data_IF_883771139664
#
_entry.id   IF_883771139664
#
_cell.length_a   1.000
_cell.length_b   1.000
_cell.length_c   1.000
_cell.angle_alpha   90.00
_cell.angle_beta   90.00
_cell.angle_gamma   90.00
#
_symmetry.space_group_name_H-M   'P 1'
#
loop_
_entity.id
_entity.type
_entity.pdbx_description
1 polymer ?
#
# COMPACT_ATOMS: atom_id res chain seq x y z
N UNK A 1 0.06 3.50 -9.80
CA UNK A 1 -0.03 1.63 -9.48
C UNK A 1 0.85 1.34 -8.13
N UNK A 2 0.82 0.55 -7.39
CA UNK A 2 1.38 0.25 -5.82
C UNK A 2 1.29 -1.08 -6.12
N UNK A 3 2.33 -1.68 -5.69
CA UNK A 3 2.25 -3.03 -5.21
C UNK A 3 1.10 -4.04 -4.32
N UNK A 4 1.04 -5.39 -4.00
CA UNK A 4 0.41 -5.51 -2.98
C UNK A 4 0.25 -5.66 -1.44
N UNK A 5 2.12 -5.30 -1.31
CA UNK A 5 3.08 -5.17 -0.29
C UNK A 5 2.20 -4.01 0.39
N UNK A 6 2.20 -2.45 -0.45
CA UNK A 6 1.76 -1.69 -0.36
C UNK A 6 0.16 -1.21 0.07
N UNK A 7 -0.34 -2.02 -0.91
CA UNK A 7 -1.81 -2.27 -0.22
C UNK A 7 -2.39 -2.66 1.51
N UNK A 8 -1.34 -3.76 2.19
CA UNK A 8 -1.38 -4.52 2.82
C UNK A 8 -1.01 -3.37 3.98
N UNK A 9 0.22 -2.69 3.55
CA UNK A 9 0.61 -1.62 4.61
C UNK A 9 -0.67 -0.43 5.32
N UNK A 10 -0.98 -0.04 4.10
CA UNK A 10 -1.99 0.86 3.93
C UNK A 10 -3.31 0.65 4.73
N UNK A 11 -3.95 -0.86 4.54
CA UNK A 11 -5.19 -1.15 5.06
C UNK A 11 -4.15 -1.78 6.79
N UNK A 12 -3.04 -1.74 7.03
CA UNK A 12 -2.86 -1.77 8.37
C UNK A 12 -2.35 -0.09 9.12
N UNK A 13 -2.60 0.75 8.39
CA UNK A 13 -2.60 2.33 8.64
C UNK A 13 -3.83 2.40 9.11
N UNK A 14 -5.01 1.83 8.15
CA UNK A 14 -6.23 2.67 8.44
C UNK A 14 -6.73 1.82 9.82
N UNK A 15 -6.81 0.72 9.94
CA UNK A 15 -6.66 -0.29 11.09
C UNK A 15 -6.65 0.58 12.23
N UNK A 16 -4.91 1.40 12.13
CA UNK A 16 -4.20 1.89 13.53
C UNK A 16 -4.92 3.10 13.84
N UNK A 17 -5.55 3.96 12.26
CA UNK A 17 -6.09 5.37 12.62
C UNK A 17 -6.39 5.76 13.55
N UNK A 18 -7.54 5.21 14.01
CA UNK A 18 -8.55 5.50 15.25
C UNK A 18 -7.82 5.43 16.72
N UNK A 19 -6.52 5.14 16.50
CA UNK A 19 -6.01 4.39 17.98
C UNK A 19 -4.59 5.69 17.67
N UNK A 20 -4.30 6.67 16.61
CA UNK A 20 -3.48 7.78 16.71
C UNK A 20 -3.78 9.44 16.88
N UNK A 21 -3.07 9.82 17.66
CA UNK A 21 -3.33 11.30 17.73
C UNK A 21 -3.35 11.82 16.62
N UNK A 22 -4.60 12.95 16.48
CA UNK A 22 -4.60 14.16 15.68
C UNK A 22 -3.37 14.59 15.61
N UNK A 23 -2.76 14.77 14.19
CA UNK A 23 -1.61 15.72 13.60
C UNK A 23 -0.53 14.17 13.79
N UNK A 24 -0.62 13.15 13.84
CA UNK A 24 0.27 12.15 13.92
C UNK A 24 1.10 12.25 12.21
N UNK A 25 2.30 11.84 12.38
CA UNK A 25 2.54 11.98 10.74
C UNK A 25 3.24 9.87 10.95
N UNK A 26 2.45 9.52 9.57
CA UNK A 26 2.84 8.23 9.38
C UNK A 26 4.17 8.30 7.95
N UNK A 27 5.20 6.80 8.62
CA UNK A 27 5.52 6.85 7.25
C UNK A 27 6.00 5.62 7.13
N UNK A 28 5.79 5.13 5.90
CA UNK A 28 5.52 3.75 5.26
C UNK A 28 6.72 3.57 4.11
N UNK A 29 6.78 2.56 3.89
CA UNK A 29 7.66 2.23 2.49
C UNK A 29 6.53 1.43 1.62
N UNK A 30 6.80 1.77 0.13
CA UNK A 30 6.28 1.50 -0.64
C UNK A 30 7.31 0.96 -1.29
N UNK A 31 6.91 -0.20 -1.63
CA UNK A 31 8.73 -1.66 -1.85
C UNK A 31 8.32 -1.80 -3.37
N UNK A 32 7.93 -1.54 -4.06
CA UNK A 32 7.27 -2.07 -5.45
C UNK A 32 6.13 -1.23 -6.24
N UNK A 33 6.21 -1.44 -7.48
CA UNK A 33 5.20 -0.92 -8.18
C UNK A 33 3.95 -1.49 -8.63
N UNK A 34 2.62 -1.25 -8.89
CA UNK A 34 1.96 -2.64 -9.21
C UNK A 34 2.06 -3.13 -10.61
N UNK A 35 2.60 -2.46 -11.43
CA UNK A 35 3.14 -3.10 -12.71
C UNK A 35 3.17 -5.18 -13.00
N UNK A 36 3.97 -5.08 -11.53
CA UNK A 36 4.36 -6.98 -11.70
C UNK A 36 3.01 -7.43 -11.49
N UNK A 37 2.10 -6.87 -11.21
CA UNK A 37 0.70 -7.84 -10.58
C UNK A 37 -0.72 -7.45 -11.56
N UNK A 38 0.29 -6.73 -13.10
CA UNK A 38 -0.92 -6.87 -14.11
C UNK A 38 -0.42 -7.62 -15.28
N UNK A 39 -0.47 -9.12 -14.66
CA UNK A 39 -0.09 -10.21 -15.89
C UNK A 39 -1.11 -10.57 -16.09
N UNK A 40 -1.86 -10.19 -17.49
CA UNK A 40 -2.68 -11.31 -18.02
C UNK A 40 -1.89 -11.81 -19.21
N UNK A 41 -2.44 -13.30 -20.11
CA UNK A 41 -1.44 -13.85 -21.12
C UNK A 41 -1.34 -13.11 -22.12
N UNK A 42 -1.60 -11.49 -22.44
CA UNK A 42 -1.68 -11.25 -23.41
C UNK A 42 -1.06 -9.90 -23.89
N UNK A 43 -0.41 -9.52 -22.56
CA UNK A 43 -0.13 -8.35 -22.36
C UNK A 43 1.28 -8.11 -23.23
N UNK A 44 1.45 -8.63 -24.38
CA UNK A 44 2.62 -8.56 -25.40
C UNK A 44 2.00 -9.36 -26.88
#
# INVERSE_FOLDING_TARGET
FVGISTGAALAAVHKKSSSLRKGSTILMFNYDSGDKYLTTEELF
#
